data_IF_278760291994
#
_entry.id   IF_278760291994
#
_cell.length_a   1.000
_cell.length_b   1.000
_cell.length_c   1.000
_cell.angle_alpha   90.00
_cell.angle_beta   90.00
_cell.angle_gamma   90.00
#
_symmetry.space_group_name_H-M   'P 1'
#
loop_
_entity.id
_entity.type
_entity.pdbx_description
1 polymer ?
#
# COMPACT_ATOMS: atom_id res chain seq x y z
N UNK A 1 -0.83 55.95 -13.23
CA UNK A 1 -1.22 54.99 -14.23
C UNK A 1 -1.95 53.80 -13.46
N UNK A 2 -3.06 53.72 -13.15
CA UNK A 2 -4.01 52.56 -12.30
C UNK A 2 -3.72 51.59 -13.41
N UNK A 3 -3.46 50.65 -12.69
CA UNK A 3 -3.34 49.44 -13.55
C UNK A 3 -4.69 48.77 -12.61
N UNK A 4 -5.80 48.49 -13.59
CA UNK A 4 -7.02 47.61 -13.63
C UNK A 4 -6.86 45.72 -13.41
N UNK A 5 -6.62 45.71 -12.22
CA UNK A 5 -7.18 43.98 -12.00
C UNK A 5 -8.22 43.50 -12.37
N UNK A 6 -8.48 43.02 -13.53
CA UNK A 6 -9.56 42.37 -13.86
C UNK A 6 -9.73 40.31 -13.00
N UNK A 7 -10.63 40.37 -12.38
CA UNK A 7 -10.96 39.19 -11.72
C UNK A 7 -10.32 38.23 -12.91
N UNK A 8 -9.70 36.43 -12.50
CA UNK A 8 -9.79 35.94 -13.51
C UNK A 8 -10.77 35.13 -13.67
N UNK A 9 -10.65 35.49 -14.97
CA UNK A 9 -12.31 35.09 -15.72
C UNK A 9 -12.62 33.33 -15.64
N UNK A 10 -11.48 32.71 -15.57
CA UNK A 10 -11.75 30.88 -15.12
C UNK A 10 -12.24 31.11 -13.55
N UNK A 11 -12.62 31.95 -12.57
CA UNK A 11 -12.85 31.06 -11.53
C UNK A 11 -14.44 30.66 -11.30
N UNK A 12 -15.90 30.56 -12.66
CA UNK A 12 -16.56 30.09 -12.79
C UNK A 12 -16.12 28.57 -13.71
N UNK A 13 -15.53 28.31 -14.00
CA UNK A 13 -15.35 27.16 -14.67
C UNK A 13 -14.96 26.00 -13.93
N UNK A 14 -16.30 25.31 -13.66
CA UNK A 14 -16.07 24.13 -12.68
C UNK A 14 -15.29 23.24 -13.54
N UNK A 15 -13.30 23.18 -13.21
CA UNK A 15 -12.78 21.96 -13.31
C UNK A 15 -13.55 20.76 -13.80
N UNK A 16 -13.44 20.62 -15.73
CA UNK A 16 -13.49 19.07 -15.17
C UNK A 16 -12.96 17.96 -15.05
N UNK A 17 -13.57 17.45 -14.17
CA UNK A 17 -13.08 15.94 -13.08
C UNK A 17 -13.05 15.10 -14.20
N UNK A 18 -11.63 15.00 -14.67
CA UNK A 18 -10.93 13.77 -15.63
C UNK A 18 -11.35 12.86 -14.38
N UNK A 19 -11.90 11.19 -15.03
CA UNK A 19 -12.01 10.32 -14.33
C UNK A 19 -10.59 10.15 -14.03
N UNK A 20 -10.03 10.14 -12.97
CA UNK A 20 -9.27 9.31 -12.22
C UNK A 20 -8.85 8.26 -12.62
N UNK A 21 -7.84 7.41 -13.59
CA UNK A 21 -7.41 6.48 -13.87
C UNK A 21 -7.43 5.95 -12.62
N UNK A 22 -7.43 4.45 -13.00
CA UNK A 22 -6.91 4.17 -11.03
C UNK A 22 -5.33 3.43 -11.28
N UNK A 23 -5.28 3.60 -9.91
CA UNK A 23 -3.49 3.54 -9.69
C UNK A 23 -3.20 1.94 -10.71
N UNK A 24 -1.78 2.01 -11.24
CA UNK A 24 -1.22 1.05 -11.88
C UNK A 24 -0.77 -0.02 -10.33
N UNK A 25 -0.68 -1.00 -10.54
CA UNK A 25 -0.54 -2.67 -10.12
C UNK A 25 0.45 -3.62 -10.29
N UNK A 26 1.13 -4.46 -9.78
CA UNK A 26 1.58 -5.65 -9.79
C UNK A 26 0.62 -6.37 -10.35
N UNK A 27 0.56 -7.38 -11.33
CA UNK A 27 -0.09 -8.88 -11.33
C UNK A 27 0.84 -9.87 -10.79
N UNK A 28 0.67 -11.35 -10.49
CA UNK A 28 1.45 -12.31 -9.75
C UNK A 28 2.48 -12.63 -10.18
N UNK A 29 2.42 -12.82 -11.75
CA UNK A 29 4.00 -13.04 -12.40
C UNK A 29 4.77 -11.89 -12.39
N UNK A 30 4.73 -10.68 -12.23
CA UNK A 30 5.37 -9.66 -12.25
C UNK A 30 5.50 -9.45 -10.35
N UNK A 31 4.90 -9.63 -9.55
CA UNK A 31 5.49 -9.76 -8.21
C UNK A 31 6.68 -11.39 -7.87
N UNK A 32 6.27 -12.37 -8.59
CA UNK A 32 7.24 -13.30 -8.47
C UNK A 32 8.87 -13.29 -9.31
N UNK A 33 8.47 -12.17 -10.46
CA UNK A 33 9.72 -11.90 -11.14
C UNK A 33 10.18 -11.30 -9.96
N UNK A 34 9.47 -10.09 -9.54
CA UNK A 34 10.64 -9.09 -8.48
C UNK A 34 10.71 -10.20 -7.38
N UNK A 35 9.99 -10.73 -6.86
CA UNK A 35 10.54 -11.48 -5.57
C UNK A 35 11.85 -12.37 -6.05
N UNK A 36 11.61 -13.51 -7.09
CA UNK A 36 12.77 -14.41 -7.47
C UNK A 36 14.04 -13.73 -7.82
N UNK A 37 14.21 -12.24 -8.48
CA UNK A 37 15.21 -11.69 -9.03
C UNK A 37 15.92 -11.41 -7.62
N UNK A 38 16.71 -12.35 -6.80
CA UNK A 38 17.62 -12.03 -5.71
C UNK A 38 19.02 -12.51 -6.19
N UNK A 39 20.40 -11.95 -6.07
CA UNK A 39 21.07 -12.30 -5.99
C UNK A 39 21.78 -12.23 -4.36
N UNK A 40 23.02 -13.65 -3.82
CA UNK A 40 23.31 -13.38 -2.80
C UNK A 40 24.33 -12.40 -1.96
N UNK A 41 23.82 -11.52 -2.31
CA UNK A 41 24.66 -10.19 -1.47
C UNK A 41 23.70 -9.36 -0.44
N UNK A 42 23.96 -9.27 0.62
CA UNK A 42 23.71 -8.38 1.79
C UNK A 42 22.68 -7.25 0.99
N UNK A 43 23.10 -6.62 0.27
CA UNK A 43 22.63 -5.36 -0.33
C UNK A 43 21.06 -6.06 -0.97
N UNK A 44 21.28 -7.19 -1.76
CA UNK A 44 20.01 -7.17 -2.34
C UNK A 44 19.09 -8.32 -1.60
N UNK A 45 19.68 -8.95 -0.69
CA UNK A 45 18.50 -9.74 0.69
C UNK A 45 17.85 -8.70 1.24
N UNK A 46 18.57 -7.25 1.54
CA UNK A 46 17.55 -6.24 1.96
C UNK A 46 16.71 -5.77 1.46
N UNK A 47 17.13 -5.59 -0.07
CA UNK A 47 16.38 -5.24 -0.56
C UNK A 47 15.09 -5.58 -1.25
N UNK A 48 15.18 -7.29 -1.37
CA UNK A 48 14.03 -8.11 -1.23
C UNK A 48 13.62 -8.40 -0.16
N UNK A 49 13.54 -8.00 1.63
CA UNK A 49 13.31 -7.48 2.87
C UNK A 49 12.19 -6.57 2.41
N UNK A 50 13.10 -5.28 2.16
CA UNK A 50 11.85 -4.14 2.07
C UNK A 50 10.56 -4.33 0.87
N UNK A 51 11.14 -5.51 -0.27
CA UNK A 51 9.67 -5.07 -1.09
C UNK A 51 8.80 -6.32 -0.56
N UNK A 52 9.03 -7.33 0.24
CA UNK A 52 8.09 -8.35 0.93
C UNK A 52 7.30 -7.35 1.83
N UNK A 53 8.78 -6.92 2.88
CA UNK A 53 7.56 -6.02 3.45
C UNK A 53 6.17 -4.72 3.12
N UNK A 54 6.77 -4.05 1.84
CA UNK A 54 6.03 -3.09 1.65
C UNK A 54 4.41 -4.04 0.73
N UNK A 55 5.13 -5.35 -0.06
CA UNK A 55 3.68 -5.95 -0.33
C UNK A 55 2.69 -6.82 0.50
N UNK A 56 3.21 -6.84 1.70
CA UNK A 56 2.44 -7.47 3.00
C UNK A 56 1.57 -6.70 4.06
N UNK A 57 2.27 -5.08 3.49
CA UNK A 57 2.08 -4.33 4.29
C UNK A 57 1.29 -2.82 4.07
N UNK A 58 1.48 -2.80 2.81
CA UNK A 58 1.13 -1.55 2.30
C UNK A 58 1.85 -0.29 2.26
N UNK A 59 2.72 -0.59 3.22
CA UNK A 59 3.94 0.66 3.62
C UNK A 59 4.29 1.25 2.94
N UNK A 60 4.81 2.38 2.47
CA UNK A 60 5.59 3.77 1.58
C UNK A 60 7.38 2.77 1.35
N UNK A 61 8.31 2.91 0.25
CA UNK A 61 9.61 2.19 0.32
C UNK A 61 9.99 3.23 1.07
N UNK A 62 10.00 4.52 1.21
CA UNK A 62 10.58 5.33 2.21
C UNK A 62 9.99 4.96 3.79
N UNK A 63 9.13 4.67 3.95
CA UNK A 63 8.35 3.97 5.49
C UNK A 63 9.60 2.53 5.77
N UNK A 64 9.04 1.77 4.94
CA UNK A 64 9.82 0.30 5.09
C UNK A 64 11.40 0.44 4.71
N UNK A 65 12.35 1.30 4.00
CA UNK A 65 13.37 1.39 3.78
C UNK A 65 13.92 2.02 5.02
N UNK A 66 13.55 2.87 6.11
CA UNK A 66 13.95 3.44 7.08
C UNK A 66 13.54 2.85 8.32
N UNK A 67 12.65 1.40 8.71
CA UNK A 67 12.67 0.83 9.68
C UNK A 67 13.64 0.72 10.54
N UNK A 68 13.14 1.32 12.09
CA UNK A 68 14.24 0.56 12.92
C UNK A 68 13.76 -0.70 13.87
N UNK A 69 14.50 -1.26 14.43
CA UNK A 69 14.00 -2.66 15.34
C UNK A 69 13.63 -2.01 16.62
N UNK A 70 13.04 -1.01 16.80
CA UNK A 70 12.36 -0.53 17.65
C UNK A 70 10.68 -0.67 17.26
N UNK A 71 10.40 -0.24 15.99
CA UNK A 71 9.10 -0.90 15.28
C UNK A 71 8.40 -1.79 14.85
N UNK A 72 9.67 -2.93 15.04
CA UNK A 72 9.46 -4.41 15.00
C UNK A 72 8.75 -4.94 16.51
N UNK A 73 7.80 -5.44 16.53
CA UNK A 73 7.13 -6.26 17.53
C UNK A 73 7.14 -7.19 17.07
N UNK A 74 6.69 -8.43 17.88
CA UNK A 74 6.41 -9.84 17.61
C UNK A 74 4.63 -9.75 16.89
N UNK A 75 5.49 -10.20 14.85
CA UNK A 75 4.65 -10.28 14.29
C UNK A 75 4.02 -8.95 14.20
N UNK A 76 4.56 -8.19 14.43
CA UNK A 76 3.75 -6.33 14.12
C UNK A 76 4.65 -5.67 13.60
N UNK A 77 4.35 -4.91 12.73
CA UNK A 77 5.60 -3.47 12.61
C UNK A 77 4.35 -2.33 12.44
N UNK A 78 5.40 -1.39 13.25
CA UNK A 78 4.74 -0.39 13.19
C UNK A 78 5.28 1.26 12.53
N UNK A 79 4.46 1.62 11.97
CA UNK A 79 5.27 2.68 11.00
C UNK A 79 4.75 3.97 11.76
N UNK A 80 5.37 4.58 12.09
CA UNK A 80 5.47 6.27 12.47
C UNK A 80 5.86 7.10 11.72
N UNK A 81 5.31 8.49 12.26
CA UNK A 81 4.95 9.61 11.13
C UNK A 81 6.08 10.94 11.78
N UNK A 82 6.41 11.56 11.33
CA UNK A 82 7.26 12.68 11.73
C UNK A 82 6.54 13.74 10.90
N UNK A 83 5.23 13.84 10.24
CA UNK A 83 4.52 15.02 9.34
C UNK A 83 3.31 14.56 9.42
N UNK A 84 2.32 14.38 10.69
CA UNK A 84 0.96 14.69 9.60
C UNK A 84 -0.08 13.56 8.88
N UNK A 85 0.87 12.29 9.84
CA UNK A 85 -0.08 10.67 9.49
C UNK A 85 -0.32 10.12 10.79
N UNK A 86 -1.44 9.34 11.29
CA UNK A 86 -1.43 8.75 12.52
C UNK A 86 -0.53 7.29 12.77
N UNK A 87 0.17 7.29 13.77
CA UNK A 87 0.75 5.55 14.07
C UNK A 87 0.11 4.85 13.25
N UNK A 88 0.73 3.63 12.30
CA UNK A 88 -0.24 2.34 12.54
C UNK A 88 0.30 1.06 12.63
N UNK A 89 -0.09 0.13 13.42
CA UNK A 89 0.77 -0.74 13.29
C UNK A 89 -0.19 -2.19 12.35
N UNK A 90 0.40 -2.49 11.65
CA UNK A 90 0.14 -3.54 10.79
C UNK A 90 0.56 -5.02 11.59
N UNK A 91 0.19 -6.10 11.05
CA UNK A 91 0.21 -7.45 11.35
C UNK A 91 1.28 -8.05 10.35
N UNK A 92 2.42 -9.34 10.69
CA UNK A 92 2.80 -9.83 9.36
C UNK A 92 2.69 -11.17 10.13
N UNK A 93 3.43 -12.00 8.90
CA UNK A 93 3.58 -13.24 9.10
C UNK A 93 4.84 -13.66 9.74
N UNK A 94 4.40 -14.56 10.61
CA UNK A 94 5.54 -15.57 11.41
C UNK A 94 6.81 -15.51 11.10
N UNK A 95 7.16 -16.30 9.55
CA UNK A 95 7.99 -16.01 8.81
C UNK A 95 8.44 -14.44 8.09
N UNK A 96 7.70 -13.85 7.65
CA UNK A 96 8.12 -12.38 7.69
C UNK A 96 8.63 -11.69 8.56
N UNK A 97 8.39 -12.46 9.64
CA UNK A 97 8.79 -11.65 11.25
C UNK A 97 10.32 -12.07 11.41
N UNK A 98 10.60 -13.36 11.21
CA UNK A 98 11.76 -14.21 11.44
C UNK A 98 12.79 -13.61 10.25
N UNK A 99 12.52 -13.75 9.03
CA UNK A 99 12.79 -12.81 7.92
C UNK A 99 13.81 -11.84 7.91
N UNK A 100 13.42 -10.97 8.63
CA UNK A 100 13.76 -9.36 8.95
C UNK A 100 14.16 -8.99 10.75
N UNK A 101 13.74 -9.85 11.54
CA UNK A 101 14.27 -9.43 13.27
C UNK A 101 15.74 -9.50 12.97
N UNK A 102 16.07 -8.68 13.31
CA UNK A 102 17.39 -8.28 13.64
C UNK A 102 17.86 -8.20 15.58
N UNK A 103 18.43 -8.46 16.13
CA UNK A 103 18.71 -8.00 17.93
C UNK A 103 19.59 -6.77 17.79
N UNK A 104 20.14 -6.43 17.09
CA UNK A 104 21.29 -5.30 16.98
C UNK A 104 20.30 -4.30 16.69
N UNK A 105 20.41 -2.80 17.57
CA UNK A 105 19.95 -1.73 17.83
C UNK A 105 20.02 -0.80 16.35
N UNK A 106 19.01 -0.50 15.71
CA UNK A 106 19.80 0.51 14.52
C UNK A 106 18.54 0.11 13.28
N UNK A 107 18.94 0.58 12.26
CA UNK A 107 18.31 0.33 10.93
C UNK A 107 18.19 -0.70 11.05
N UNK A 108 16.68 -1.24 10.62
CA UNK A 108 16.81 -2.84 9.88
C UNK A 108 17.29 -3.43 8.74
N UNK A 109 17.96 -2.23 7.43
CA UNK A 109 17.85 -2.33 6.36
C UNK A 109 19.32 -1.21 6.11
N UNK A 110 20.21 -2.16 5.43
CA UNK A 110 21.38 -1.13 4.71
C UNK A 110 21.07 -0.58 3.50
N UNK A 111 19.94 -1.09 2.87
CA UNK A 111 19.78 -0.19 1.05
C UNK A 111 18.89 1.17 1.30
N UNK A 112 18.93 1.99 -0.08
CA UNK A 112 18.38 2.86 -0.04
C UNK A 112 16.86 2.86 -0.77
N UNK A 113 16.40 3.82 -1.00
CA UNK A 113 15.72 3.79 -1.91
C UNK A 113 15.77 4.22 -3.39
N UNK A 114 16.75 4.13 -3.89
CA UNK A 114 17.77 4.23 -4.92
C UNK A 114 17.46 2.13 -5.34
N UNK A 115 17.99 2.04 -4.60
CA UNK A 115 18.50 0.15 -4.51
C UNK A 115 16.87 -0.50 -4.95
N UNK A 116 15.49 0.01 -4.02
CA UNK A 116 14.63 -0.44 -4.83
C UNK A 116 13.55 -0.16 -5.74
N UNK A 117 14.33 1.42 -5.33
CA UNK A 117 13.49 1.73 -7.57
C UNK A 117 14.27 1.07 -8.56
N UNK A 118 15.72 1.28 -8.47
CA UNK A 118 16.50 0.05 -9.11
C UNK A 118 15.68 -0.86 -9.51
N UNK A 119 15.67 -2.17 -8.63
CA UNK A 119 15.10 -3.45 -8.83
C UNK A 119 13.69 -3.18 -9.61
N UNK A 120 13.02 -2.78 -9.11
CA UNK A 120 11.62 -2.58 -9.63
C UNK A 120 11.58 -1.94 -11.32
N UNK A 121 12.46 -1.06 -11.57
CA UNK A 121 12.49 -1.18 -13.07
C UNK A 121 13.65 -1.85 -14.10
N UNK A 122 14.15 -2.73 -12.99
CA UNK A 122 15.29 -3.85 -13.80
C UNK A 122 13.52 -5.08 -13.98
N UNK A 123 12.93 -5.24 -12.93
CA UNK A 123 11.97 -6.36 -13.50
C UNK A 123 10.70 -5.66 -13.84
N UNK A 124 10.40 -5.14 -14.18
CA UNK A 124 9.65 -4.35 -14.67
C UNK A 124 9.59 -3.56 -16.03
N UNK A 125 9.15 -3.38 -17.28
CA UNK A 125 10.15 -3.07 -18.22
C UNK A 125 8.59 -1.60 -18.37
N UNK A 126 7.26 -1.94 -18.14
CA UNK A 126 6.51 -0.58 -18.13
C UNK A 126 5.78 0.18 -17.12
N UNK A 127 7.13 0.29 -16.17
CA UNK A 127 6.65 1.48 -15.06
C UNK A 127 6.51 2.88 -15.21
N UNK A 128 5.09 3.00 -15.24
CA UNK A 128 4.73 4.68 -15.15
C UNK A 128 5.19 5.38 -14.75
N UNK A 129 6.10 6.85 -15.05
CA UNK A 129 7.10 7.81 -14.50
C UNK A 129 6.70 8.25 -13.07
N UNK A 130 7.61 7.95 -12.17
CA UNK A 130 7.05 8.62 -10.79
C UNK A 130 6.48 7.65 -9.82
N UNK A 131 5.82 6.27 -10.40
CA UNK A 131 4.94 5.06 -9.45
C UNK A 131 5.87 4.41 -8.76
N UNK A 132 7.14 4.22 -9.10
CA UNK A 132 7.38 3.07 -8.50
C UNK A 132 7.93 3.09 -6.89
N UNK A 133 7.79 4.39 -6.65
CA UNK A 133 7.81 5.17 -5.49
C UNK A 133 6.02 3.76 -4.46
N UNK A 134 5.03 4.33 -5.54
CA UNK A 134 3.78 3.38 -4.70
C UNK A 134 3.48 2.20 -5.34
N UNK A 135 4.06 1.78 -6.72
CA UNK A 135 3.78 0.70 -7.15
C UNK A 135 3.19 -0.78 -5.69
N UNK A 136 4.03 -0.42 -5.16
CA UNK A 136 4.29 -2.05 -4.49
C UNK A 136 2.88 -1.35 -2.85
N UNK A 137 2.30 -0.52 -2.94
CA UNK A 137 1.53 0.03 -2.32
C UNK A 137 0.32 -0.48 -2.65
N UNK A 138 0.23 0.32 -4.23
CA UNK A 138 -1.04 -0.03 -5.12
C UNK A 138 -0.79 -1.42 -5.40
N UNK A 139 -0.15 -2.15 -5.58
CA UNK A 139 -0.10 -3.66 -5.51
C UNK A 139 -1.17 -4.51 -4.26
N UNK A 140 -0.45 -4.39 -2.81
CA UNK A 140 -1.47 -4.36 -1.79
C UNK A 140 -2.57 -3.89 -1.86
N UNK A 141 -2.60 -3.03 -1.61
CA UNK A 141 -4.19 -2.73 -2.09
C UNK A 141 -5.14 -3.00 -2.94
N UNK A 142 -5.00 -3.23 -4.68
CA UNK A 142 -5.53 -3.61 -5.23
C UNK A 142 -5.60 -4.95 -4.72
N UNK A 143 -4.96 -5.86 -4.55
CA UNK A 143 -4.50 -7.25 -4.39
C UNK A 143 -5.57 -7.22 -3.01
N UNK A 144 -5.89 -7.02 -1.81
CA UNK A 144 -6.28 -6.93 -0.51
C UNK A 144 -7.44 -6.81 -1.05
N UNK A 145 -7.96 -5.90 -1.95
CA UNK A 145 -9.21 -5.71 -2.27
C UNK A 145 -10.13 -6.81 -3.37
N UNK A 146 -9.51 -6.98 -3.99
CA UNK A 146 -9.41 -8.15 -5.09
C UNK A 146 -9.71 -9.23 -4.50
N UNK A 147 -9.11 -9.99 -3.28
CA UNK A 147 -9.56 -11.35 -2.56
C UNK A 147 -10.66 -10.80 -1.13
N UNK A 148 -11.78 -9.95 -1.81
CA UNK A 148 -12.36 -9.35 -0.94
C UNK A 148 -12.41 -8.76 0.51
N UNK A 149 -10.76 -7.50 0.59
CA UNK A 149 -10.89 -7.18 1.83
C UNK A 149 -11.96 -5.99 2.05
N UNK A 150 -12.18 -5.98 3.32
CA UNK A 150 -13.12 -4.49 3.63
C UNK A 150 -12.00 -3.18 3.92
N UNK A 151 -12.84 -2.03 3.18
CA UNK A 151 -11.97 -0.88 2.44
C UNK A 151 -12.10 0.01 3.59
N UNK A 152 -12.41 -0.64 5.01
CA UNK A 152 -11.91 0.18 6.27
C UNK A 152 -10.55 -0.12 6.81
N UNK A 153 -10.63 -1.78 7.04
CA UNK A 153 -9.66 -1.99 7.33
C UNK A 153 -8.08 -1.68 6.67
N UNK A 154 -8.52 -1.69 4.91
CA UNK A 154 -7.67 -1.29 4.29
C UNK A 154 -6.94 0.43 4.36
N UNK A 155 -7.98 1.07 4.72
CA UNK A 155 -7.76 2.97 5.13
C UNK A 155 -7.00 2.44 6.48
N UNK A 156 -7.41 1.70 7.52
CA UNK A 156 -6.14 1.74 8.58
C UNK A 156 -5.12 1.75 8.29
N UNK A 157 -4.79 0.37 7.49
CA UNK A 157 -3.34 -0.43 7.29
C UNK A 157 -2.86 0.64 6.32
N UNK A 158 -3.36 1.54 5.72
CA UNK A 158 -2.81 2.92 4.65
C UNK A 158 -2.62 3.71 5.31
N UNK A 159 -3.39 3.84 6.44
CA UNK A 159 -2.82 5.11 7.09
C UNK A 159 -3.74 6.64 6.05
N UNK A 160 -4.51 5.93 5.62
CA UNK A 160 -5.31 7.13 5.32
C UNK A 160 -6.51 8.04 5.82
N UNK A 161 -6.30 9.28 6.18
CA UNK A 161 -6.71 10.11 7.20
C UNK A 161 -8.18 10.54 6.37
N UNK A 162 -8.12 10.19 4.96
CA UNK A 162 -9.24 10.54 4.47
C UNK A 162 -9.85 9.23 3.40
N UNK A 163 -11.52 8.70 3.51
CA UNK A 163 -11.66 7.68 2.95
C UNK A 163 -11.60 7.91 1.61
N UNK A 164 -11.67 8.98 0.94
CA UNK A 164 -11.69 8.80 -0.50
C UNK A 164 -10.26 8.25 -0.79
N UNK A 165 -9.20 8.52 -0.60
CA UNK A 165 -8.03 8.11 -1.05
C UNK A 165 -7.87 6.70 -1.14
N UNK A 166 -8.33 5.86 -0.36
CA UNK A 166 -9.08 4.74 -0.46
C UNK A 166 -10.21 3.82 -1.25
N UNK A 167 -10.87 4.40 -1.35
CA UNK A 167 -11.88 4.47 -2.42
C UNK A 167 -11.38 4.44 -3.67
N UNK A 168 -10.12 4.92 -4.30
CA UNK A 168 -9.75 4.40 -5.37
C UNK A 168 -9.52 3.35 -5.76
N UNK A 169 -9.70 1.74 -4.81
CA UNK A 169 -9.27 0.78 -4.71
C UNK A 169 -10.53 0.16 -5.02
N UNK A 170 -11.88 0.79 -4.41
CA UNK A 170 -12.78 0.07 -4.16
C UNK A 170 -13.52 -1.06 -5.60
N UNK A 171 -13.45 0.05 -6.89
CA UNK A 171 -13.68 -1.22 -7.79
C UNK A 171 -13.36 -2.44 -8.11
N UNK A 172 -11.78 -3.14 -7.45
CA UNK A 172 -11.46 -4.11 -7.22
C UNK A 172 -11.92 -5.34 -6.28
N UNK A 173 -12.79 -4.58 -5.32
CA UNK A 173 -13.79 -5.23 -4.86
C UNK A 173 -14.85 -6.51 -5.34
N UNK A 174 -14.76 -7.80 -5.09
CA UNK A 174 -15.74 -8.56 -5.70
C UNK A 174 -17.16 -7.94 -4.95
N UNK A 175 -18.24 -7.94 -6.61
CA UNK A 175 -19.25 -7.58 -6.51
C UNK A 175 -20.72 -8.71 -5.55
N UNK A 176 -20.58 -8.09 -4.24
CA UNK A 176 -21.49 -8.74 -3.16
C UNK A 176 -22.86 -8.26 -3.35
N UNK A 177 -23.60 -8.14 -4.38
CA UNK A 177 -25.02 -7.71 -4.45
C UNK A 177 -26.19 -8.42 -3.48
N UNK A 178 -25.74 -9.92 -4.00
CA UNK A 178 -26.65 -11.07 -3.32
C UNK A 178 -26.30 -11.25 -1.72
N UNK A 179 -25.55 -10.92 -1.47
CA UNK A 179 -24.81 -11.22 -0.08
C UNK A 179 -26.09 -10.35 1.06
N UNK A 180 -26.76 -9.18 0.38
CA UNK A 180 -28.03 -8.52 1.07
C UNK A 180 -29.06 -9.46 1.77
N UNK A 181 -29.38 -9.96 0.65
CA UNK A 181 -30.00 -11.36 1.28
C UNK A 181 -29.66 -12.22 1.80
N UNK A 182 -28.29 -12.70 1.91
CA UNK A 182 -27.58 -13.37 3.13
C UNK A 182 -27.32 -13.32 4.66
N UNK A 183 -26.87 -12.07 4.67
CA UNK A 183 -26.37 -11.25 6.19
C UNK A 183 -27.36 -10.02 6.13
N UNK A 184 -28.91 -10.33 5.24
CA UNK A 184 -30.06 -9.08 6.74
C UNK A 184 -30.49 -9.95 7.40
N UNK A 185 -30.70 -9.42 8.81
CA UNK A 185 -31.37 -9.77 10.38
C UNK A 185 -32.12 -10.83 10.03
N UNK A 186 -32.92 -10.51 9.36
CA UNK A 186 -34.36 -11.79 8.45
C UNK A 186 -33.73 -12.86 8.29
N UNK A 187 -32.91 -13.12 7.68
CA UNK A 187 -32.01 -14.55 7.10
C UNK A 187 -30.98 -15.23 8.05
N UNK A 188 -30.23 -13.98 9.04
CA UNK A 188 -29.45 -14.41 9.66
C UNK A 188 -30.28 -14.76 11.14
N UNK A 189 -31.42 -15.12 11.63
CA UNK A 189 -32.09 -14.99 12.69
C UNK A 189 -32.21 -16.43 12.28
N UNK A 190 -33.01 -16.68 11.15
CA UNK A 190 -33.45 -18.42 10.61
C UNK A 190 -32.25 -19.03 10.72
N UNK A 191 -31.07 -18.92 10.30
CA UNK A 191 -30.14 -19.63 11.13
C UNK A 191 -29.75 -20.24 12.05
N UNK A 192 -29.87 -19.39 13.07
CA UNK A 192 -29.63 -19.10 14.93
C UNK A 192 -30.38 -20.03 15.54
N UNK A 193 -31.74 -20.05 14.54
CA UNK A 193 -33.07 -20.29 15.78
C UNK A 193 -33.52 -21.80 15.46
N UNK A 194 -32.55 -22.70 14.65
CA UNK A 194 -32.38 -23.88 14.11
C UNK A 194 -31.61 -24.78 14.94
#
# INVERSE_FOLDING_TARGET
MDEWKLPNPFIKLKKFKLEEKPPSFLNDKQIDILLDDINPTPLDIDVSRVVKICLSTGSRVMEAVNLNVTQLSKYKITFTNTKGKRNRTVPISKDLYNEIHSDTAGQLFSCTYTDIRNRIRSSIDELPKGQATHILRHTFASHFMMNGGNILVLQQILGHTNIKQTMTYSHFAPSHLNDAILLNPIEMNKKNGG
#
